data_IF_651374255964
#
_entry.id   IF_651374255964
#
_cell.length_a   1.000
_cell.length_b   1.000
_cell.length_c   1.000
_cell.angle_alpha   90.00
_cell.angle_beta   90.00
_cell.angle_gamma   90.00
#
_symmetry.space_group_name_H-M   'P 1'
#
loop_
_entity.id
_entity.type
_entity.pdbx_description
1 polymer ?
#
# COMPACT_ATOMS: atom_id res chain seq x y z
N UNK A 1 -13.19 -0.47 10.92
CA UNK A 1 -11.93 -0.44 12.09
C UNK A 1 -11.95 -2.01 12.07
N UNK A 2 -12.38 -2.26 13.60
CA UNK A 2 -12.49 -3.43 14.35
C UNK A 2 -12.45 -4.71 13.66
N UNK A 3 -13.44 -4.87 12.74
CA UNK A 3 -13.67 -5.93 11.89
C UNK A 3 -12.80 -6.13 10.48
N UNK A 4 -12.19 -4.99 10.30
CA UNK A 4 -11.08 -4.84 8.71
C UNK A 4 -9.88 -5.73 10.26
N UNK A 5 -9.19 -5.04 11.23
CA UNK A 5 -8.31 -6.04 11.82
C UNK A 5 -8.46 -6.86 11.59
N UNK A 6 -9.21 -7.85 11.91
CA UNK A 6 -9.29 -9.03 12.78
C UNK A 6 -8.55 -10.33 11.54
N UNK A 7 -8.70 -9.35 10.59
CA UNK A 7 -8.32 -9.92 9.15
C UNK A 7 -6.79 -9.96 8.55
N UNK A 8 -6.42 -8.73 9.39
CA UNK A 8 -4.90 -8.47 9.18
C UNK A 8 -4.34 -7.60 10.50
N UNK A 9 -3.18 -8.65 11.13
CA UNK A 9 -2.78 -8.42 12.46
C UNK A 9 -1.85 -7.50 12.42
N UNK A 10 -0.53 -7.04 11.24
CA UNK A 10 -0.28 -5.86 11.34
C UNK A 10 -1.04 -5.04 11.84
N UNK A 11 -2.15 -4.47 11.31
CA UNK A 11 -3.31 -3.16 11.56
C UNK A 11 -3.78 -3.62 13.10
N UNK A 12 -4.36 -4.92 13.50
CA UNK A 12 -4.52 -4.71 14.86
C UNK A 12 -4.09 -4.55 15.66
N UNK A 13 -2.36 -4.73 15.73
CA UNK A 13 -1.46 -4.34 16.87
C UNK A 13 -1.12 -3.02 16.45
N UNK A 14 -1.37 -2.44 15.59
CA UNK A 14 -0.99 -0.55 15.18
C UNK A 14 -2.45 0.23 16.15
N UNK A 15 -3.89 -0.40 16.03
CA UNK A 15 -5.14 -0.52 16.33
C UNK A 15 -4.40 -0.42 18.09
N UNK A 16 -4.01 -1.42 18.36
CA UNK A 16 -3.56 -2.10 19.82
C UNK A 16 -2.65 -0.72 20.13
N UNK A 17 -1.50 -0.40 19.81
CA UNK A 17 -0.51 0.72 20.09
C UNK A 17 -1.32 1.92 20.10
N UNK A 18 -1.82 2.45 19.35
CA UNK A 18 -2.72 3.67 19.28
C UNK A 18 -3.57 3.61 20.75
N UNK A 19 -4.52 3.15 20.85
CA UNK A 19 -5.05 2.80 22.08
C UNK A 19 -4.42 2.50 23.64
N UNK A 20 -3.25 1.72 23.69
CA UNK A 20 -2.06 2.28 24.38
C UNK A 20 -1.73 3.38 24.72
N UNK A 21 -0.97 3.85 23.70
CA UNK A 21 -0.50 5.41 23.81
C UNK A 21 -1.26 6.61 24.04
N UNK A 22 -2.79 6.26 23.93
CA UNK A 22 -4.12 7.27 24.47
C UNK A 22 -4.10 6.93 25.94
N UNK A 23 -3.99 5.86 26.20
CA UNK A 23 -3.90 5.44 27.88
C UNK A 23 -2.92 6.38 28.27
N UNK A 24 -1.92 5.93 27.61
CA UNK A 24 -0.32 6.61 28.44
C UNK A 24 -0.39 8.53 28.70
N UNK A 25 -1.02 8.65 27.32
CA UNK A 25 -0.93 10.00 27.38
C UNK A 25 -2.06 10.54 28.52
N UNK A 26 -3.46 10.17 28.18
CA UNK A 26 -4.16 10.69 29.65
C UNK A 26 -3.44 10.51 31.05
N UNK A 27 -2.64 9.73 31.32
CA UNK A 27 -1.73 9.78 32.61
C UNK A 27 -0.97 10.56 32.89
N UNK A 28 -0.46 11.39 31.66
CA UNK A 28 0.46 12.29 31.81
C UNK A 28 -0.27 13.93 32.41
N UNK A 29 0.64 14.15 33.89
CA UNK A 29 0.11 15.05 34.54
C UNK A 29 0.54 16.12 33.76
N UNK A 30 1.71 16.73 33.17
CA UNK A 30 2.71 17.95 33.41
C UNK A 30 2.46 18.22 31.69
N UNK A 31 2.54 17.25 30.59
CA UNK A 31 2.73 17.56 29.28
C UNK A 31 1.22 17.04 29.03
N UNK A 32 0.45 17.02 29.21
CA UNK A 32 -1.31 16.58 28.88
C UNK A 32 -1.03 16.51 27.81
N UNK A 33 -1.56 17.99 27.31
CA UNK A 33 -1.80 18.44 26.21
C UNK A 33 -1.06 17.56 24.57
N UNK A 34 0.10 17.99 25.25
CA UNK A 34 1.63 17.45 24.25
C UNK A 34 1.24 16.07 23.66
N UNK A 35 1.34 15.06 24.86
CA UNK A 35 0.59 13.47 25.02
C UNK A 35 -0.50 13.21 23.97
N UNK A 36 -1.54 14.10 24.49
CA UNK A 36 -2.73 14.15 23.23
C UNK A 36 -2.37 14.12 22.12
N UNK A 37 -1.62 14.91 21.87
CA UNK A 37 -1.38 15.86 20.33
C UNK A 37 -0.91 14.74 20.03
N UNK A 38 0.49 13.91 20.47
CA UNK A 38 0.91 12.89 19.73
C UNK A 38 0.00 11.54 19.68
N UNK A 39 -0.74 11.40 20.62
CA UNK A 39 -1.55 9.94 20.31
C UNK A 39 -2.76 10.70 19.21
N UNK A 40 -3.74 11.76 19.31
CA UNK A 40 -4.30 12.20 18.04
C UNK A 40 -3.09 12.06 16.77
N UNK A 41 -2.26 12.57 16.40
CA UNK A 41 -1.29 12.34 15.26
C UNK A 41 -1.01 10.77 14.76
N UNK A 42 -0.93 9.78 15.88
CA UNK A 42 -0.62 8.43 15.85
C UNK A 42 -1.93 7.66 15.49
N UNK A 43 -3.40 8.35 15.62
CA UNK A 43 -4.78 7.76 15.50
C UNK A 43 -4.94 8.26 13.67
N UNK A 44 -4.67 9.98 13.52
CA UNK A 44 -5.01 10.06 12.45
C UNK A 44 -3.72 9.43 11.27
N UNK A 45 -2.72 8.73 11.43
CA UNK A 45 -1.77 8.16 10.73
C UNK A 45 -2.42 6.83 10.64
N UNK A 46 -3.12 6.18 11.79
CA UNK A 46 -3.86 4.80 11.44
C UNK A 46 -5.28 4.94 10.89
N UNK A 47 -5.80 5.88 10.67
CA UNK A 47 -7.01 5.89 9.82
C UNK A 47 -6.56 5.74 8.57
N UNK A 48 -5.78 7.41 8.19
CA UNK A 48 -4.79 7.08 6.74
C UNK A 48 -4.59 5.88 6.09
N UNK A 49 -3.92 4.90 7.25
CA UNK A 49 -3.11 3.73 6.59
C UNK A 49 -4.76 3.10 6.45
N UNK A 50 -5.42 2.61 7.31
CA UNK A 50 -6.85 2.05 6.95
C UNK A 50 -7.34 2.18 6.16
N UNK A 51 -7.84 3.50 5.30
CA UNK A 51 -8.43 4.28 4.34
C UNK A 51 -7.66 4.21 3.02
N UNK A 52 -6.12 3.49 3.32
CA UNK A 52 -5.42 3.29 1.67
C UNK A 52 -5.42 1.93 1.94
N UNK A 53 -5.49 0.89 2.53
CA UNK A 53 -5.56 -0.33 2.54
C UNK A 53 -6.53 -0.86 2.61
N UNK A 54 -7.78 -1.08 1.50
CA UNK A 54 -9.20 -1.36 1.88
C UNK A 54 -9.36 -2.96 2.00
N UNK A 55 -8.45 -3.49 1.44
CA UNK A 55 -8.23 -5.15 0.74
C UNK A 55 -6.92 -5.53 1.81
N UNK A 56 -6.69 -6.91 2.65
CA UNK A 56 -5.09 -6.91 3.26
C UNK A 56 -4.29 -7.91 1.85
N UNK A 57 -4.89 -8.37 0.76
CA UNK A 57 -4.24 -8.90 -0.10
C UNK A 57 -3.53 -8.00 -0.98
N UNK A 58 -3.90 -6.61 -1.18
CA UNK A 58 -3.70 -5.77 -1.91
C UNK A 58 -2.73 -4.92 -0.82
N UNK A 59 -1.39 -5.58 -0.34
CA UNK A 59 -0.50 -4.57 0.26
C UNK A 59 0.83 -5.19 0.03
N UNK A 60 1.35 -4.03 -0.67
CA UNK A 60 2.81 -4.33 -0.98
C UNK A 60 3.52 -4.69 -0.14
N UNK A 61 4.90 -5.43 0.11
CA UNK A 61 5.94 -5.81 1.23
C UNK A 61 6.75 -4.37 1.70
N UNK A 62 6.43 -3.32 0.91
CA UNK A 62 7.05 -2.02 1.54
C UNK A 62 6.26 -0.89 2.33
N UNK A 63 4.65 -1.67 1.87
CA UNK A 63 3.25 -0.56 2.79
C UNK A 63 3.73 -1.40 4.03
N UNK A 64 3.63 -2.84 4.00
CA UNK A 64 4.02 -3.94 5.13
C UNK A 64 4.81 -3.69 5.99
N UNK A 65 6.22 -3.10 5.69
CA UNK A 65 7.32 -2.72 6.45
C UNK A 65 7.22 -1.06 7.16
N UNK A 66 6.61 -0.11 6.24
CA UNK A 66 5.93 0.47 6.69
C UNK A 66 5.14 0.61 8.10
N UNK A 67 4.08 -0.27 7.89
CA UNK A 67 2.88 -0.67 9.33
C UNK A 67 3.80 -1.37 10.02
N UNK A 68 4.27 -2.18 9.73
CA UNK A 68 5.24 -2.71 10.89
C UNK A 68 6.48 -1.41 11.34
N UNK A 69 6.98 -0.55 11.13
CA UNK A 69 7.87 -0.03 11.90
C UNK A 69 7.06 1.45 12.65
N UNK A 70 5.62 1.66 11.82
CA UNK A 70 4.18 2.18 12.89
C UNK A 70 3.94 1.66 14.20
N UNK A 71 4.04 0.35 13.99
CA UNK A 71 3.46 -0.60 15.04
C UNK A 71 4.95 -0.43 15.85
N UNK A 72 5.89 -0.66 16.10
CA UNK A 72 7.28 -0.80 16.63
C UNK A 72 7.09 0.41 17.10
N UNK A 73 6.73 1.55 16.48
CA UNK A 73 7.14 3.37 17.11
C UNK A 73 6.48 3.59 18.36
N UNK A 74 4.98 3.25 17.74
CA UNK A 74 3.83 3.55 19.06
C UNK A 74 4.66 2.94 20.24
N UNK A 75 4.82 1.15 20.12
CA UNK A 75 5.51 1.06 21.43
C UNK A 75 6.82 1.56 22.24
N UNK A 76 7.41 2.15 21.40
CA UNK A 76 7.95 3.00 21.92
C UNK A 76 8.21 4.28 21.88
N UNK A 77 7.07 5.01 21.80
CA UNK A 77 6.69 6.17 21.66
C UNK A 77 5.65 6.38 23.64
N UNK A 78 4.93 4.81 23.39
CA UNK A 78 4.67 4.69 24.60
C UNK A 78 5.56 4.16 25.65
N UNK A 79 6.41 3.91 25.37
CA UNK A 79 7.71 3.60 26.81
C UNK A 79 8.20 5.07 27.32
N UNK A 80 8.87 5.77 26.43
CA UNK A 80 8.87 6.69 26.83
C UNK A 80 7.97 7.93 26.84
N UNK A 81 6.69 8.10 26.87
CA UNK A 81 5.74 9.06 27.63
C UNK A 81 5.59 8.27 28.63
N UNK A 82 5.74 6.86 29.18
CA UNK A 82 5.06 6.45 30.62
C UNK A 82 6.74 6.85 31.24
N UNK A 83 7.89 6.83 31.27
CA UNK A 83 8.75 7.32 31.39
C UNK A 83 8.38 8.62 31.91
N UNK A 84 8.15 10.14 30.71
CA UNK A 84 7.64 10.54 31.16
C UNK A 84 6.67 11.04 32.17
N UNK A 85 5.85 10.38 32.22
CA UNK A 85 4.59 10.27 33.28
C UNK A 85 4.95 9.91 34.54
N UNK A 86 5.83 8.81 34.70
CA UNK A 86 6.43 8.26 36.04
C UNK A 86 7.30 9.46 36.68
N UNK A 87 8.31 10.33 36.06
CA UNK A 87 9.21 11.17 36.61
C UNK A 87 8.87 12.36 37.64
N UNK A 88 9.33 12.00 38.90
CA UNK A 88 8.86 13.08 40.33
C UNK A 88 8.87 14.68 39.88
N UNK A 89 8.21 15.19 40.13
CA UNK A 89 8.14 16.26 40.75
C UNK A 89 9.29 17.39 40.99
N UNK A 90 10.45 17.12 41.30
CA UNK A 90 11.42 17.75 41.88
C UNK A 90 12.51 18.09 40.65
N UNK A 91 12.48 17.05 39.46
CA UNK A 91 13.36 17.43 38.12
C UNK A 91 12.54 18.66 37.41
N UNK A 92 11.25 19.41 37.70
CA UNK A 92 9.92 19.77 37.19
C UNK A 92 10.69 20.99 36.38
N UNK A 93 11.83 22.30 36.32
CA UNK A 93 11.75 23.17 36.16
C UNK A 93 13.05 22.80 34.62
N UNK A 94 14.22 21.81 35.00
CA UNK A 94 15.02 21.55 33.93
C UNK A 94 14.20 20.86 33.42
N UNK A 95 13.48 19.88 33.16
CA UNK A 95 12.48 18.98 32.28
C UNK A 95 12.01 19.24 31.21
N UNK A 96 10.98 20.21 31.69
CA UNK A 96 9.96 20.86 30.93
C UNK A 96 10.61 21.19 29.39
N UNK A 97 11.11 21.59 29.00
CA UNK A 97 11.79 22.44 27.76
C UNK A 97 12.38 20.66 26.86
N UNK A 98 12.84 19.58 27.99
CA UNK A 98 13.35 18.47 27.81
C UNK A 98 12.31 17.12 26.79
N UNK A 99 11.64 17.57 28.17
CA UNK A 99 9.89 16.67 27.54
C UNK A 99 9.26 17.24 26.66
N UNK A 100 8.65 18.67 25.95
CA UNK A 100 8.57 19.13 24.79
C UNK A 100 9.52 19.11 23.82
N UNK A 101 10.71 18.92 24.18
CA UNK A 101 11.43 18.52 22.63
C UNK A 101 11.50 17.23 22.37
N UNK A 102 11.46 16.14 23.24
CA UNK A 102 11.04 14.69 22.93
C UNK A 102 9.59 14.12 22.44
N UNK A 103 8.77 15.02 22.95
CA UNK A 103 6.91 15.30 22.30
C UNK A 103 7.61 15.78 20.70
N UNK A 104 7.87 16.70 20.39
CA UNK A 104 8.30 17.06 19.11
C UNK A 104 9.18 16.26 18.31
N UNK A 105 9.85 15.55 18.86
CA UNK A 105 10.41 13.90 18.22
C UNK A 105 9.75 12.95 17.70
N UNK A 106 8.77 12.76 18.61
CA UNK A 106 7.63 11.97 18.58
C UNK A 106 6.61 11.90 17.39
N UNK A 107 6.26 13.52 17.57
CA UNK A 107 5.62 13.83 15.69
C UNK A 107 6.38 13.76 14.95
N UNK A 108 7.98 13.91 14.83
CA UNK A 108 8.32 13.89 13.65
C UNK A 108 9.11 12.71 13.56
N UNK A 109 9.01 11.63 14.27
CA UNK A 109 9.38 10.07 13.70
C UNK A 109 7.65 9.44 12.91
N UNK A 110 6.48 9.98 13.71
CA UNK A 110 5.37 9.42 13.57
C UNK A 110 5.35 10.09 11.77
N UNK A 111 5.37 11.57 11.73
CA UNK A 111 5.17 11.79 10.22
C UNK A 111 6.26 11.12 9.31
N UNK A 112 7.67 10.97 9.38
CA UNK A 112 8.78 10.28 8.66
C UNK A 112 8.21 8.93 8.08
N UNK A 113 7.80 7.68 9.30
CA UNK A 113 6.88 6.78 9.35
C UNK A 113 5.80 6.55 8.31
N UNK A 114 5.13 8.10 8.01
CA UNK A 114 4.05 7.86 7.68
C UNK A 114 4.50 8.45 6.18
N UNK A 115 5.18 9.08 5.95
CA UNK A 115 5.63 9.70 4.53
C UNK A 115 6.77 7.91 4.08
N UNK A 116 7.50 7.33 4.78
CA UNK A 116 7.60 5.90 4.19
C UNK A 116 6.49 4.75 3.77
N UNK A 117 5.50 5.25 4.61
CA UNK A 117 3.85 4.35 4.03
C UNK A 117 3.64 5.04 2.91
N UNK A 118 3.36 6.46 2.70
CA UNK A 118 3.01 7.21 1.50
C UNK A 118 3.85 7.06 0.29
N UNK A 119 4.78 7.33 0.57
CA UNK A 119 6.23 7.11 -0.98
C UNK A 119 6.00 5.40 -1.54
N UNK A 120 5.63 4.50 -0.23
CA UNK A 120 5.46 3.00 -0.82
C UNK A 120 4.24 2.77 -1.53
N UNK A 121 3.06 3.31 -0.74
CA UNK A 121 1.84 3.53 -1.35
C UNK A 121 2.08 3.86 -2.92
N UNK A 122 2.51 5.20 -3.66
CA UNK A 122 2.68 5.94 -4.48
C UNK A 122 3.24 5.27 -5.52
N UNK A 123 4.34 4.21 -5.31
CA UNK A 123 5.04 3.72 -6.32
C UNK A 123 4.38 2.21 -6.39
N UNK A 124 3.41 1.73 -5.52
CA UNK A 124 2.62 0.88 -6.18
C UNK A 124 1.07 1.27 -7.14
N UNK A 125 1.39 2.25 -7.08
CA UNK A 125 -0.21 2.91 -7.74
C UNK A 125 0.26 2.94 -9.43
N UNK A 126 1.39 3.67 -9.34
CA UNK A 126 2.90 3.88 -10.46
C UNK A 126 3.04 2.82 -11.01
N UNK A 127 3.26 1.57 -10.07
CA UNK A 127 3.66 0.28 -10.69
C UNK A 127 2.44 -0.34 -11.77
N UNK A 128 1.22 -0.54 -10.58
CA UNK A 128 -0.22 -1.03 -11.59
C UNK A 128 0.08 -0.31 -12.51
N UNK A 129 -0.37 1.23 -12.63
CA UNK A 129 -0.71 2.04 -13.63
C UNK A 129 0.71 1.90 -15.33
N UNK A 130 1.62 1.52 -14.71
CA UNK A 130 3.00 1.62 -15.77
C UNK A 130 2.08 0.04 -16.22
N UNK A 131 2.86 -1.48 -15.18
CA UNK A 131 1.72 -2.45 -15.89
C UNK A 131 0.52 -2.27 -16.74
N UNK A 132 -0.35 -1.77 -16.44
CA UNK A 132 -1.74 -1.52 -17.28
C UNK A 132 -1.49 -0.66 -18.18
N UNK A 133 -0.61 0.08 -18.45
CA UNK A 133 -0.03 0.88 -19.99
C UNK A 133 0.30 0.17 -20.67
N UNK A 134 1.16 -1.08 -20.39
CA UNK A 134 2.06 -2.21 -20.87
C UNK A 134 1.18 -2.82 -21.96
N UNK A 135 -0.03 -3.60 -21.26
CA UNK A 135 -0.71 -4.50 -21.38
C UNK A 135 -1.84 -3.64 -22.47
N UNK A 136 -2.16 -2.51 -22.67
CA UNK A 136 -2.78 -2.15 -23.44
C UNK A 136 -2.19 -1.76 -25.23
N UNK A 137 -0.59 -1.56 -24.72
CA UNK A 137 0.51 -0.93 -25.57
C UNK A 137 0.40 -2.22 -26.91
N UNK A 138 0.91 -3.65 -25.80
CA UNK A 138 0.66 -4.75 -26.63
C UNK A 138 -0.35 -5.18 -27.03
N UNK A 139 -1.49 -4.62 -26.72
CA UNK A 139 -2.37 -4.97 -27.32
C UNK A 139 -2.82 -4.45 -28.52
N UNK A 140 -2.76 -3.14 -28.31
CA UNK A 140 -2.48 -2.31 -29.89
C UNK A 140 -1.68 -2.60 -30.72
N UNK A 141 -0.54 -3.19 -30.48
CA UNK A 141 0.54 -3.57 -31.51
C UNK A 141 -0.43 -5.12 -31.80
N UNK A 142 -0.68 -5.95 -31.14
CA UNK A 142 -1.29 -7.56 -31.88
C UNK A 142 -2.34 -6.92 -32.54
N UNK A 143 -3.35 -6.05 -32.59
CA UNK A 143 -4.69 -5.59 -33.31
C UNK A 143 -3.74 -4.92 -34.54
N UNK A 144 -2.91 -4.38 -34.40
CA UNK A 144 -1.93 -3.54 -35.85
C UNK A 144 -1.52 -4.71 -36.41
N UNK A 145 -0.59 -4.96 -35.89
CA UNK A 145 -0.22 -6.84 -37.03
C UNK A 145 -1.60 -8.04 -37.38
N UNK A 146 -2.50 -7.92 -36.53
CA UNK A 146 -3.41 -8.64 -37.05
C UNK A 146 -3.91 -7.84 -38.72
N UNK A 147 -4.54 -6.62 -38.53
CA UNK A 147 -4.93 -5.75 -38.89
C UNK A 147 -3.92 -5.91 -40.64
N UNK A 148 -2.76 -5.78 -40.58
CA UNK A 148 -1.78 -5.78 -41.55
C UNK A 148 -1.93 -6.95 -42.17
N UNK A 149 -1.76 -8.19 -41.53
CA UNK A 149 -2.08 -9.55 -42.29
C UNK A 149 -3.29 -10.22 -42.96
N UNK A 150 -4.48 -8.99 -42.48
CA UNK A 150 -5.39 -9.50 -43.09
C UNK A 150 -5.53 -8.35 -44.55
N UNK A 151 -5.03 -7.49 -44.18
CA UNK A 151 -4.42 -6.10 -45.50
C UNK A 151 -3.84 -6.62 -46.60
N UNK A 152 -2.54 -7.48 -46.17
CA UNK A 152 -2.12 -8.21 -47.05
C UNK A 152 -2.13 -9.30 -47.98
N UNK A 153 -3.92 -10.32 -47.18
CA UNK A 153 -3.97 -11.36 -47.78
C UNK A 153 -5.11 -10.55 -48.96
N UNK A 154 -5.93 -9.65 -48.40
CA UNK A 154 -7.41 -9.14 -49.19
C UNK A 154 -6.34 -8.45 -50.78
N UNK A 155 -4.75 -8.13 -50.46
CA UNK A 155 -4.38 -7.39 -51.95
C UNK A 155 -4.10 -8.89 -52.57
N UNK A 156 -3.85 -9.59 -51.96
CA UNK A 156 -3.13 -11.34 -53.20
C UNK A 156 -4.11 -11.89 -53.71
N UNK A 157 -5.50 -11.48 -53.33
CA UNK A 157 -7.13 -12.26 -53.67
C UNK A 157 -7.29 -13.52 -53.22
N UNK A 158 -6.08 -13.87 -52.25
CA UNK A 158 -6.95 -15.18 -51.32
C UNK A 158 -8.19 -15.18 -51.02
N UNK A 159 -9.19 -15.94 -51.58
CA UNK A 159 -10.41 -16.40 -51.22
C UNK A 159 -10.64 -17.52 -50.52
N UNK A 160 -9.81 -17.32 -49.41
CA UNK A 160 -9.35 -19.15 -48.32
C UNK A 160 -9.20 -18.55 -47.22
N UNK A 161 -10.05 -17.18 -46.86
CA UNK A 161 -9.33 -16.30 -45.56
C UNK A 161 -9.92 -17.25 -44.51
N UNK A 162 -11.21 -17.77 -44.03
CA UNK A 162 -12.11 -17.50 -43.32
C UNK A 162 -11.84 -18.33 -41.68
N UNK A 163 -11.05 -19.34 -41.83
CA UNK A 163 -11.42 -19.86 -40.53
C UNK A 163 -10.04 -19.41 -39.82
N UNK A 164 -8.91 -19.04 -40.12
CA UNK A 164 -7.86 -18.49 -39.40
C UNK A 164 -8.06 -17.27 -38.23
N UNK A 165 -8.72 -16.08 -39.35
CA UNK A 165 -8.49 -15.03 -38.73
C UNK A 165 -9.58 -14.89 -37.59
N UNK A 166 -10.63 -15.98 -37.41
CA UNK A 166 -11.72 -16.01 -36.40
C UNK A 166 -11.01 -16.74 -34.94
N UNK A 167 -10.28 -17.60 -35.21
CA UNK A 167 -9.46 -18.46 -34.30
C UNK A 167 -8.44 -17.22 -33.83
N UNK A 168 -8.05 -16.46 -34.15
CA UNK A 168 -7.00 -14.98 -33.90
C UNK A 168 -7.70 -14.40 -32.86
N UNK A 169 -8.93 -13.94 -33.66
CA UNK A 169 -9.98 -12.86 -32.95
C UNK A 169 -10.44 -13.68 -31.38
N UNK A 170 -10.49 -15.06 -31.86
CA UNK A 170 -10.84 -15.62 -30.53
C UNK A 170 -10.41 -15.88 -29.45
N UNK A 171 -8.98 -16.00 -30.06
CA UNK A 171 -7.93 -16.41 -28.81
C UNK A 171 -7.54 -14.75 -28.03
N UNK A 172 -7.53 -13.62 -29.09
CA UNK A 172 -7.26 -12.21 -28.12
C UNK A 172 -8.40 -12.38 -27.28
N UNK A 173 -10.01 -12.34 -27.81
CA UNK A 173 -11.04 -12.09 -26.52
C UNK A 173 -10.52 -12.94 -25.40
N UNK A 174 -10.53 -14.17 -25.80
CA UNK A 174 -10.19 -15.23 -24.18
C UNK A 174 -9.44 -14.78 -23.71
N UNK A 175 -7.95 -14.15 -23.93
CA UNK A 175 -6.56 -13.96 -23.07
C UNK A 175 -6.77 -12.96 -22.48
N UNK A 176 -7.89 -11.90 -23.06
CA UNK A 176 -7.73 -10.45 -21.69
C UNK A 176 -9.04 -10.56 -21.54
N UNK A 177 -10.27 -11.29 -21.52
CA UNK A 177 -11.10 -11.32 -20.85
C UNK A 177 -11.21 -11.92 -19.47
N UNK A 178 -9.78 -13.15 -19.10
CA UNK A 178 -9.84 -13.81 -18.22
C UNK A 178 -8.68 -13.38 -17.32
N UNK A 179 -7.49 -12.84 -17.83
CA UNK A 179 -6.53 -12.18 -17.04
C UNK A 179 -5.49 -13.64 -17.24
N UNK A 180 -5.55 -14.18 -18.38
CA UNK A 180 -4.79 -15.57 -18.30
C UNK A 180 -3.40 -15.48 -18.54
N UNK A 181 -2.22 -15.61 -18.47
CA UNK A 181 -1.02 -15.59 -18.81
C UNK A 181 -0.74 -16.06 -20.04
N UNK A 182 -0.44 -15.09 -21.15
CA UNK A 182 0.23 -15.71 -22.92
C UNK A 182 1.04 -17.62 -22.63
N UNK A 183 0.72 -18.32 -22.43
CA UNK A 183 1.51 -19.69 -22.69
C UNK A 183 1.08 -19.75 -24.05
N UNK A 184 2.51 -20.12 -24.64
CA UNK A 184 2.39 -20.41 -25.52
C UNK A 184 1.31 -21.77 -26.52
N UNK A 185 0.55 -21.58 -27.91
CA UNK A 185 0.16 -22.55 -28.29
C UNK A 185 0.89 -24.19 -27.91
N UNK A 186 0.38 -25.11 -28.15
CA UNK A 186 0.97 -26.68 -28.35
C UNK A 186 0.90 -26.49 -30.00
N UNK A 187 2.62 -26.35 -30.35
CA UNK A 187 2.80 -26.72 -31.37
C UNK A 187 2.20 -27.46 -31.83
N UNK A 188 1.30 -28.02 -33.46
CA UNK A 188 0.92 -29.30 -33.32
C UNK A 188 2.15 -29.47 -34.37
N UNK A 189 2.41 -30.79 -34.75
CA UNK A 189 3.56 -30.93 -35.08
C UNK A 189 2.64 -31.94 -36.55
N UNK A 190 3.28 -31.66 -37.67
CA UNK A 190 2.60 -31.92 -39.30
C UNK A 190 3.15 -33.21 -39.30
N UNK A 191 2.28 -34.30 -39.66
CA UNK A 191 1.86 -35.53 -40.33
C UNK A 191 3.29 -35.57 -41.16
#
# INVERSE_FOLDING_TARGET
LAQSADAFPPLKSAVGGVIALWTVAERAKHCKSEAIAVALRANEILNNIADAVPDATAISPAMLQSITRFTLLLENICSELDQIASTSTISRIVHVNRNEQTLKQMLIRLTNVYDDFVAAATLRIEQHQNRFVAQITAHQDAVSCAQQDTRVAVNNGANTLKPHIAQVLFYCRVTVFFGLPLNDPPIRAPP
#
